data_IF_685178974604
#
_entry.id   IF_685178974604
#
_cell.length_a   1.000
_cell.length_b   1.000
_cell.length_c   1.000
_cell.angle_alpha   90.00
_cell.angle_beta   90.00
_cell.angle_gamma   90.00
#
_symmetry.space_group_name_H-M   'P 1'
#
loop_
_entity.id
_entity.type
_entity.pdbx_description
1 polymer ?
#
# COMPACT_ATOMS: atom_id res chain seq x y z
N UNK A 1 -8.51 21.31 1.81
CA UNK A 1 -9.28 19.71 1.33
C UNK A 1 -9.38 20.36 -0.22
N UNK A 2 -8.75 19.64 -1.23
CA UNK A 2 -8.91 19.61 -2.29
C UNK A 2 -10.26 19.58 -2.94
N UNK A 3 -10.53 19.97 -4.53
CA UNK A 3 -11.79 19.80 -4.78
C UNK A 3 -12.18 18.00 -5.30
N UNK A 4 -13.33 17.73 -4.85
CA UNK A 4 -13.78 16.26 -5.46
C UNK A 4 -14.78 16.75 -6.70
N UNK A 5 -14.24 15.92 -7.40
CA UNK A 5 -15.23 15.89 -8.73
C UNK A 5 -16.73 15.16 -8.21
N UNK A 6 -17.55 15.59 -9.27
CA UNK A 6 -19.36 14.79 -8.89
C UNK A 6 -19.36 13.56 -9.16
N UNK A 7 -18.26 12.85 -10.00
CA UNK A 7 -17.95 11.10 -9.70
C UNK A 7 -16.74 11.14 -10.36
N UNK A 8 -16.03 9.87 -9.90
CA UNK A 8 -14.72 9.59 -10.07
C UNK A 8 -14.34 9.83 -11.85
N UNK A 9 -12.71 10.02 -11.59
CA UNK A 9 -12.50 8.83 -13.37
C UNK A 9 -11.64 8.14 -12.64
N UNK A 10 -12.42 6.72 -13.42
CA UNK A 10 -12.30 5.30 -13.15
C UNK A 10 -11.68 5.11 -14.37
N UNK A 11 -11.04 5.58 -15.70
CA UNK A 11 -9.76 5.38 -16.54
C UNK A 11 -8.72 4.87 -15.83
N UNK A 12 -8.24 3.74 -16.00
CA UNK A 12 -6.96 3.17 -15.72
C UNK A 12 -5.49 3.34 -16.57
N UNK A 13 -4.92 3.64 -16.04
CA UNK A 13 -3.20 3.60 -17.22
C UNK A 13 -2.35 2.75 -16.10
N UNK A 14 -2.12 1.55 -16.83
CA UNK A 14 -1.29 0.45 -16.79
C UNK A 14 -0.31 -0.14 -17.53
N UNK A 15 0.44 -0.38 -17.06
CA UNK A 15 1.28 -1.39 -17.82
C UNK A 15 2.07 -2.37 -17.34
N UNK A 16 2.60 -3.22 -18.15
CA UNK A 16 3.61 -4.40 -17.57
C UNK A 16 4.95 -4.80 -18.39
N UNK A 17 5.74 -5.58 -17.74
CA UNK A 17 7.04 -6.04 -18.32
C UNK A 17 7.61 -7.08 -17.46
N UNK A 18 8.41 -7.24 -18.11
CA UNK A 18 9.22 -8.79 -17.70
C UNK A 18 10.52 -8.71 -17.91
N UNK A 19 11.81 -9.58 -16.77
CA UNK A 19 12.82 -8.92 -17.48
C UNK A 19 13.85 -9.25 -15.92
N UNK A 20 15.00 -10.14 -15.43
CA UNK A 20 15.99 -10.21 -14.52
C UNK A 20 15.04 -11.45 -13.57
N UNK A 21 14.26 -12.10 -14.39
CA UNK A 21 13.66 -12.93 -13.32
C UNK A 21 12.25 -12.70 -12.46
N UNK A 22 11.41 -11.19 -13.39
CA UNK A 22 10.86 -10.80 -12.52
C UNK A 22 9.68 -10.71 -13.82
N UNK A 23 8.47 -10.67 -13.31
CA UNK A 23 7.39 -9.42 -13.80
C UNK A 23 6.44 -8.28 -12.72
N UNK A 24 6.59 -7.56 -13.75
CA UNK A 24 5.73 -6.50 -12.72
C UNK A 24 4.31 -6.15 -13.55
N UNK A 25 3.65 -5.55 -13.03
CA UNK A 25 1.75 -4.99 -13.92
C UNK A 25 2.11 -3.85 -12.76
N UNK A 26 1.43 -2.47 -13.20
CA UNK A 26 1.06 -1.27 -12.60
C UNK A 26 -0.30 -0.59 -13.17
N UNK A 27 -0.61 -0.23 -12.01
CA UNK A 27 -2.58 0.70 -12.43
C UNK A 27 -2.32 2.05 -11.87
N UNK A 28 -2.40 2.98 -12.38
CA UNK A 28 -2.81 4.14 -11.81
C UNK A 28 -4.28 4.78 -11.69
N UNK A 29 -4.85 5.18 -11.18
CA UNK A 29 -6.39 6.27 -11.79
C UNK A 29 -6.44 7.18 -10.57
N UNK A 30 -7.31 8.31 -11.38
CA UNK A 30 -7.36 9.67 -10.80
C UNK A 30 -8.25 9.96 -9.32
N UNK A 31 -9.04 8.54 -9.91
CA UNK A 31 -10.50 8.72 -8.79
C UNK A 31 -10.98 9.92 -8.80
N UNK A 32 -11.39 10.35 -7.28
CA UNK A 32 -12.16 11.70 -7.07
C UNK A 32 -11.48 12.88 -6.96
N UNK A 33 -10.51 13.02 -7.23
CA UNK A 33 -9.97 14.22 -6.89
C UNK A 33 -9.85 15.04 -8.44
N UNK A 34 -9.85 16.26 -8.46
CA UNK A 34 -9.70 17.10 -9.81
C UNK A 34 -8.79 16.69 -10.52
N UNK A 35 -7.22 16.69 -10.31
CA UNK A 35 -6.55 16.31 -10.60
C UNK A 35 -5.56 15.07 -10.54
N UNK A 36 -4.36 15.01 -11.63
CA UNK A 36 -3.80 13.43 -10.91
C UNK A 36 -2.39 13.84 -10.67
N UNK A 37 -2.19 13.84 -9.62
CA UNK A 37 -0.65 14.10 -9.66
C UNK A 37 0.48 12.90 -9.31
N UNK A 38 0.14 11.54 -9.35
CA UNK A 38 0.90 10.62 -9.13
C UNK A 38 1.45 10.42 -10.08
N UNK A 39 3.08 9.75 -9.78
CA UNK A 39 3.56 9.14 -11.37
C UNK A 39 4.07 7.90 -10.40
N UNK A 40 4.97 7.33 -11.72
CA UNK A 40 5.30 5.62 -10.92
C UNK A 40 6.59 5.99 -11.99
N UNK A 41 7.46 5.12 -11.79
CA UNK A 41 8.97 4.61 -13.08
C UNK A 41 8.99 3.00 -12.63
N UNK A 42 9.21 2.22 -14.01
CA UNK A 42 8.99 0.98 -13.79
C UNK A 42 9.94 0.28 -14.84
N UNK A 43 11.26 -0.23 -14.29
CA UNK A 43 12.65 -0.58 -14.97
C UNK A 43 13.08 -1.59 -14.67
N UNK A 44 13.82 -2.38 -15.67
CA UNK A 44 14.14 -3.47 -15.73
C UNK A 44 15.12 -3.63 -16.32
N UNK A 45 16.33 -3.95 -16.28
CA UNK A 45 17.84 -3.74 -16.58
C UNK A 45 18.52 -2.32 -16.54
N UNK A 46 19.37 -1.76 -15.76
CA UNK A 46 19.32 -0.53 -15.57
C UNK A 46 21.08 -0.29 -16.07
N UNK A 47 21.56 0.89 -16.61
CA UNK A 47 22.28 1.09 -17.52
C UNK A 47 23.82 1.10 -16.85
N UNK A 48 24.59 1.66 -17.55
CA UNK A 48 25.84 1.24 -16.57
C UNK A 48 26.66 -0.03 -16.15
N UNK A 49 26.14 -1.28 -16.93
CA UNK A 49 26.82 -2.21 -16.28
C UNK A 49 25.95 -2.97 -15.46
N UNK A 50 24.63 -2.50 -15.01
CA UNK A 50 23.57 -2.83 -14.05
C UNK A 50 22.73 -3.75 -14.63
N UNK A 51 22.62 -4.26 -15.62
CA UNK A 51 21.73 -4.57 -16.74
C UNK A 51 20.88 -6.04 -15.80
N UNK A 52 21.89 -6.05 -14.75
CA UNK A 52 20.89 -7.30 -13.71
C UNK A 52 19.96 -6.92 -13.07
N UNK A 53 20.06 -5.73 -12.71
CA UNK A 53 19.37 -4.91 -11.63
C UNK A 53 18.19 -4.48 -11.75
N UNK A 54 17.35 -3.90 -11.59
CA UNK A 54 15.78 -3.47 -11.68
C UNK A 54 15.74 -2.19 -10.62
N UNK A 55 14.61 -1.12 -11.20
CA UNK A 55 13.80 0.00 -10.58
C UNK A 55 12.40 -0.01 -10.57
N UNK A 56 11.90 0.13 -9.32
CA UNK A 56 10.52 0.55 -9.22
C UNK A 56 10.19 1.65 -8.28
N UNK A 57 9.03 2.17 -8.83
CA UNK A 57 8.66 3.61 -7.73
C UNK A 57 7.74 3.83 -7.89
N UNK A 58 6.98 4.53 -6.55
CA UNK A 58 5.79 5.25 -7.01
C UNK A 58 6.09 6.71 -6.54
N UNK A 59 5.44 7.57 -6.42
CA UNK A 59 5.72 8.71 -6.74
C UNK A 59 4.26 9.59 -6.52
N UNK A 60 3.95 10.14 -5.23
CA UNK A 60 2.30 10.96 -4.72
C UNK A 60 2.93 12.45 -4.89
N UNK A 61 1.96 13.00 -5.22
CA UNK A 61 2.66 14.58 -5.72
C UNK A 61 1.32 14.92 -5.35
N UNK A 62 1.96 16.54 -4.30
CA UNK A 62 0.98 17.66 -3.83
C UNK A 62 0.94 18.76 -4.56
N UNK A 63 -0.06 19.82 -4.05
CA UNK A 63 -0.18 20.53 -4.70
C UNK A 63 0.95 21.32 -5.77
N UNK A 64 0.32 20.52 -7.40
CA UNK A 64 0.69 19.99 -8.53
C UNK A 64 1.76 18.80 -8.75
N UNK A 65 1.64 18.64 -10.14
CA UNK A 65 2.66 17.08 -10.17
C UNK A 65 3.99 17.28 -10.75
N UNK A 66 4.08 18.40 -10.81
CA UNK A 66 5.43 18.98 -11.55
C UNK A 66 6.96 18.44 -10.97
N UNK A 67 7.14 18.38 -9.44
CA UNK A 67 8.12 17.44 -8.79
C UNK A 67 8.12 16.09 -8.84
N UNK A 68 6.56 15.30 -8.93
CA UNK A 68 6.25 14.00 -8.80
C UNK A 68 6.73 13.26 -10.35
N UNK A 69 6.39 14.45 -11.39
CA UNK A 69 6.90 13.38 -12.68
C UNK A 69 8.07 14.03 -13.10
N UNK A 70 8.68 15.29 -12.42
CA UNK A 70 10.22 15.37 -12.66
C UNK A 70 11.08 14.04 -11.71
N UNK A 71 10.79 13.59 -10.64
CA UNK A 71 10.90 12.76 -10.11
C UNK A 71 11.31 10.95 -10.63
N UNK A 72 9.89 10.93 -11.60
CA UNK A 72 9.57 9.75 -12.20
C UNK A 72 10.71 9.50 -13.42
N UNK A 73 11.02 10.40 -14.44
CA UNK A 73 11.69 10.54 -15.27
C UNK A 73 13.33 10.75 -14.84
N UNK A 74 13.68 10.82 -13.60
CA UNK A 74 15.03 11.23 -13.21
C UNK A 74 15.54 10.88 -11.65
N UNK A 75 14.93 10.37 -11.05
CA UNK A 75 15.22 10.21 -9.62
C UNK A 75 16.14 8.80 -9.58
N UNK A 76 16.04 7.72 -10.56
CA UNK A 76 17.00 6.90 -10.60
C UNK A 76 18.39 7.10 -11.65
N UNK A 77 18.28 8.09 -12.00
CA UNK A 77 19.75 8.70 -13.06
C UNK A 77 20.41 9.51 -12.08
N UNK A 78 19.66 10.13 -11.31
CA UNK A 78 20.36 11.03 -9.85
C UNK A 78 21.43 10.10 -8.79
N UNK A 79 20.42 8.68 -8.55
CA UNK A 79 21.00 7.76 -7.57
C UNK A 79 21.93 6.97 -8.00
N UNK A 80 21.93 6.93 -9.54
CA UNK A 80 22.96 6.18 -10.07
C UNK A 80 24.58 6.85 -10.33
N UNK A 81 24.29 8.08 -10.32
CA UNK A 81 25.08 9.40 -10.47
C UNK A 81 25.77 9.60 -9.04
N UNK A 82 24.86 9.70 -7.93
CA UNK A 82 24.70 9.99 -6.48
C UNK A 82 26.02 8.93 -5.69
N UNK A 83 26.51 8.52 -6.24
CA UNK A 83 27.61 7.53 -5.39
C UNK A 83 28.92 6.39 -6.25
N UNK A 84 29.32 7.09 -6.04
CA UNK A 84 31.50 6.65 -6.85
C UNK A 84 30.85 4.83 -6.74
N UNK A 85 30.38 4.20 -6.10
CA UNK A 85 30.65 2.67 -5.97
C UNK A 85 29.66 1.78 -6.72
N UNK A 86 28.42 2.24 -7.87
CA UNK A 86 27.69 2.16 -9.27
C UNK A 86 28.91 1.65 -9.96
N UNK A 87 29.90 1.71 -10.02
CA UNK A 87 30.99 1.95 -10.90
C UNK A 87 32.12 0.65 -10.46
N UNK A 88 31.65 0.43 -9.31
CA UNK A 88 32.50 -0.64 -9.07
C UNK A 88 32.15 -2.07 -8.80
N UNK A 89 32.59 -3.02 -9.51
CA UNK A 89 31.98 -4.48 -9.41
C UNK A 89 32.60 -5.45 -8.63
N UNK A 90 31.77 -6.04 -7.22
CA UNK A 90 30.41 -5.93 -6.74
C UNK A 90 30.68 -4.48 -5.89
N UNK A 91 29.49 -3.69 -6.63
CA UNK A 91 28.79 -2.20 -5.05
C UNK A 91 28.57 -3.29 -3.82
N UNK A 92 29.22 -2.26 -3.26
CA UNK A 92 29.38 -2.34 -1.54
C UNK A 92 27.60 -1.94 -1.39
N UNK A 93 26.82 -2.65 -0.28
CA UNK A 93 25.40 -2.27 0.44
C UNK A 93 25.79 -0.55 0.98
N UNK A 94 26.54 -0.37 0.95
CA UNK A 94 26.64 1.03 2.29
C UNK A 94 26.94 2.08 1.03
N UNK A 95 27.62 1.35 -0.10
CA UNK A 95 27.72 2.32 -1.16
C UNK A 95 26.55 2.74 -2.07
N UNK A 96 25.65 1.84 -2.28
CA UNK A 96 24.25 1.83 -2.64
C UNK A 96 23.70 2.42 -1.82
N UNK A 97 23.49 2.41 -0.76
CA UNK A 97 22.56 3.36 0.17
C UNK A 97 23.44 4.76 -0.01
N UNK A 98 24.63 5.23 -0.17
CA UNK A 98 25.04 6.48 0.22
C UNK A 98 24.68 7.31 -1.24
N UNK A 99 24.65 6.09 -2.40
CA UNK A 99 24.20 6.65 -3.46
C UNK A 99 22.74 6.88 -3.93
N UNK A 100 22.07 6.24 -3.19
CA UNK A 100 20.51 6.77 -2.87
C UNK A 100 20.46 7.97 -1.98
N UNK A 101 20.73 7.82 -0.93
CA UNK A 101 21.08 9.19 -0.05
C UNK A 101 21.42 10.43 -0.69
N UNK A 102 22.56 10.35 -1.53
CA UNK A 102 22.38 11.78 -2.75
C UNK A 102 22.31 11.97 -3.85
N UNK A 103 21.51 10.66 -4.01
CA UNK A 103 20.84 10.87 -5.54
C UNK A 103 19.63 11.92 -4.89
N UNK A 104 18.64 11.25 -3.65
CA UNK A 104 17.69 12.00 -3.13
C UNK A 104 18.47 13.62 -2.88
N UNK A 105 19.28 13.79 -2.46
CA UNK A 105 19.54 15.32 -1.76
C UNK A 105 19.84 16.03 -3.03
N UNK A 106 20.71 15.70 -4.17
CA UNK A 106 20.97 16.33 -5.61
C UNK A 106 19.79 16.74 -6.41
N UNK A 107 18.90 15.62 -6.70
CA UNK A 107 17.42 15.66 -7.50
C UNK A 107 16.61 16.85 -6.54
N UNK A 108 16.61 17.26 -5.66
CA UNK A 108 16.06 18.28 -4.39
C UNK A 108 16.30 19.66 -4.68
N UNK A 109 17.97 19.16 -4.75
CA UNK A 109 18.61 20.89 -4.79
C UNK A 109 18.83 21.28 -6.53
N UNK A 110 18.96 20.43 -7.29
CA UNK A 110 18.39 20.30 -8.48
C UNK A 110 16.97 20.74 -8.90
N UNK A 111 15.71 20.75 -8.47
CA UNK A 111 14.80 21.26 -8.83
C UNK A 111 14.75 22.09 -7.94
N UNK A 112 15.64 22.55 -6.88
CA UNK A 112 15.05 23.74 -6.15
C UNK A 112 15.80 25.11 -7.44
N UNK A 113 16.48 24.97 -8.54
CA UNK A 113 17.22 25.70 -9.30
C UNK A 113 15.65 26.10 -10.35
N UNK A 114 14.84 25.64 -10.83
CA UNK A 114 13.66 25.50 -11.53
C UNK A 114 13.03 26.65 -11.41
N UNK A 115 12.97 27.59 -12.43
CA UNK A 115 12.81 28.60 -12.31
C UNK A 115 11.00 29.03 -11.27
N UNK A 116 9.78 27.88 -12.11
CA UNK A 116 8.71 27.78 -11.73
C UNK A 116 8.57 27.82 -10.30
N UNK A 117 9.60 26.74 -9.61
CA UNK A 117 9.71 26.01 -8.24
C UNK A 117 10.12 27.31 -7.17
N UNK A 118 11.14 27.79 -7.83
CA UNK A 118 12.28 29.19 -7.45
C UNK A 118 11.46 30.21 -6.80
N UNK A 119 10.49 30.77 -7.62
CA UNK A 119 9.83 31.72 -8.12
C UNK A 119 8.02 31.59 -6.94
N UNK A 120 8.15 30.25 -6.76
CA UNK A 120 6.76 29.86 -6.21
C UNK A 120 5.73 29.77 -6.90
N UNK A 121 6.07 29.63 -7.77
CA UNK A 121 4.55 29.56 -9.20
C UNK A 121 4.14 27.90 -9.05
N UNK A 122 4.84 27.03 -9.22
CA UNK A 122 4.53 25.95 -8.56
C UNK A 122 5.52 25.26 -7.10
N UNK A 123 4.30 25.00 -5.95
CA UNK A 123 4.90 24.61 -5.05
C UNK A 123 4.31 23.52 -4.73
N UNK A 124 4.58 22.77 -5.59
CA UNK A 124 4.50 20.61 -5.78
C UNK A 124 5.42 20.15 -4.44
N UNK A 125 5.46 19.12 -4.07
CA UNK A 125 6.03 18.26 -3.47
C UNK A 125 5.67 16.85 -3.86
N UNK A 126 6.24 15.99 -3.34
CA UNK A 126 5.95 14.71 -4.01
C UNK A 126 6.88 13.54 -2.64
N UNK A 127 5.96 13.08 -2.49
CA UNK A 127 6.48 11.56 -2.01
C UNK A 127 7.19 11.04 -3.07
N UNK A 128 8.22 9.97 -2.42
CA UNK A 128 8.68 8.87 -2.88
C UNK A 128 8.84 7.71 -2.34
N UNK A 129 8.52 6.50 -2.96
CA UNK A 129 8.34 5.08 -2.42
C UNK A 129 9.38 4.62 -3.59
N UNK A 130 10.38 3.80 -3.16
CA UNK A 130 11.02 3.00 -4.26
C UNK A 130 11.75 1.40 -4.04
N UNK A 131 11.88 0.05 -5.17
CA UNK A 131 12.77 -0.60 -4.81
C UNK A 131 13.56 -1.09 -5.54
N UNK A 132 15.02 -0.72 -5.71
CA UNK A 132 15.93 -1.28 -6.04
C UNK A 132 16.17 -2.91 -6.21
N UNK A 133 16.17 -3.04 -6.88
CA UNK A 133 16.44 -5.03 -6.58
C UNK A 133 17.59 -4.95 -7.46
N UNK A 134 18.60 -5.88 -6.89
CA UNK A 134 19.90 -6.25 -7.31
C UNK A 134 20.13 -8.04 -7.27
N UNK A 135 20.89 -9.16 -7.99
CA UNK A 135 20.65 -10.50 -7.91
C UNK A 135 20.79 -10.83 -6.55
N UNK A 136 20.96 -10.57 -5.39
CA UNK A 136 21.71 -10.43 -4.37
C UNK A 136 20.56 -9.56 -2.82
N UNK A 137 20.29 -8.72 -3.47
CA UNK A 137 19.54 -7.60 -2.37
C UNK A 137 18.10 -7.26 -2.57
N UNK A 138 17.34 -6.49 -2.13
CA UNK A 138 16.31 -5.54 -1.92
C UNK A 138 15.95 -4.49 -1.17
N UNK A 139 16.48 -3.19 -1.83
CA UNK A 139 16.80 -1.66 -1.34
C UNK A 139 15.25 -1.08 -1.20
N UNK A 140 14.65 -1.02 -0.28
CA UNK A 140 13.15 -0.33 0.34
C UNK A 140 13.82 0.94 0.59
N UNK A 141 13.15 1.92 -0.51
CA UNK A 141 13.63 3.30 -0.61
C UNK A 141 12.06 4.26 -0.09
N UNK A 142 12.19 5.00 0.99
CA UNK A 142 11.11 5.60 1.11
C UNK A 142 11.27 6.85 1.84
N UNK A 143 10.50 8.08 1.09
CA UNK A 143 10.78 9.15 1.46
C UNK A 143 9.01 9.67 1.47
N UNK A 144 8.04 9.78 2.52
CA UNK A 144 6.88 9.75 2.90
C UNK A 144 6.73 8.94 2.99
N UNK A 145 4.86 9.10 3.15
CA UNK A 145 3.78 8.61 2.97
C UNK A 145 3.02 7.48 2.55
N UNK A 146 3.91 7.26 1.17
CA UNK A 146 3.70 6.02 0.34
C UNK A 146 4.47 5.21 0.94
N UNK A 147 3.73 3.63 0.41
CA UNK A 147 4.71 2.72 1.49
C UNK A 147 4.41 1.79 0.12
N UNK A 148 5.80 0.97 0.67
CA UNK A 148 6.32 -0.01 -0.04
C UNK A 148 6.11 -1.77 1.15
N UNK A 149 5.71 -2.73 0.43
CA UNK A 149 5.67 -4.15 1.38
C UNK A 149 6.32 -5.24 0.51
N UNK A 150 6.51 -6.17 1.13
CA UNK A 150 7.03 -7.59 0.59
C UNK A 150 6.45 -8.60 1.20
N UNK A 151 5.85 -9.32 0.37
CA UNK A 151 5.46 -10.59 1.04
C UNK A 151 6.31 -11.62 0.79
N UNK A 152 6.69 -12.31 1.55
CA UNK A 152 7.48 -13.56 1.81
C UNK A 152 7.17 -14.33 2.74
N UNK A 153 6.79 -15.66 2.21
CA UNK A 153 6.25 -17.20 2.81
C UNK A 153 4.82 -16.80 3.20
N UNK A 154 4.45 -16.32 2.11
CA UNK A 154 2.67 -15.91 2.11
C UNK A 154 1.91 -14.91 3.49
N UNK A 155 3.60 -13.93 3.78
CA UNK A 155 2.86 -13.34 4.77
C UNK A 155 3.78 -11.98 4.70
N UNK A 156 3.69 -10.71 5.43
CA UNK A 156 4.19 -9.67 4.94
C UNK A 156 5.33 -9.88 5.67
N UNK A 157 6.39 -9.74 5.00
CA UNK A 157 7.85 -9.91 5.33
C UNK A 157 8.54 -8.63 6.04
N UNK A 158 7.73 -7.68 5.26
CA UNK A 158 8.81 -6.71 5.39
C UNK A 158 7.65 -5.28 4.72
N UNK A 159 8.06 -4.21 5.72
CA UNK A 159 7.07 -2.90 4.99
C UNK A 159 7.85 -1.45 5.02
N UNK A 160 7.84 -0.48 4.57
CA UNK A 160 8.66 0.93 5.00
C UNK A 160 7.62 0.90 5.88
N UNK A 161 8.24 2.42 6.90
CA UNK A 161 7.48 3.44 7.42
C UNK A 161 7.02 4.51 7.17
N UNK A 162 5.89 4.92 7.10
CA UNK A 162 5.62 6.22 6.57
C UNK A 162 6.02 7.51 7.45
N UNK A 163 6.42 8.46 6.69
CA UNK A 163 7.04 9.36 7.30
C UNK A 163 6.02 10.69 7.46
N UNK A 164 5.35 10.51 8.92
CA UNK A 164 3.69 11.19 8.84
C UNK A 164 4.97 12.04 10.33
N UNK A 165 4.54 13.76 10.17
CA UNK A 165 5.13 14.61 11.15
C UNK A 165 4.94 14.20 12.64
N UNK A 166 3.77 13.45 13.04
CA UNK A 166 3.87 13.03 14.47
C UNK A 166 5.05 11.93 14.55
N UNK A 167 5.07 11.16 13.69
CA UNK A 167 6.42 10.23 14.37
C UNK A 167 7.89 11.56 15.04
N UNK A 168 8.59 10.59 16.46
CA UNK A 168 9.18 11.24 16.84
C UNK A 168 10.17 11.91 16.40
N UNK A 169 10.99 10.94 15.80
CA UNK A 169 11.88 11.33 14.73
C UNK A 169 11.85 12.71 14.37
N UNK A 170 10.56 12.91 13.10
CA UNK A 170 10.24 13.58 12.76
C UNK A 170 9.75 15.12 13.25
N UNK A 171 9.14 14.88 14.01
CA UNK A 171 8.37 15.83 15.30
C UNK A 171 9.76 16.73 15.67
N UNK A 172 10.68 15.49 16.55
CA UNK A 172 11.99 16.01 17.27
C UNK A 172 12.57 17.14 16.22
N UNK A 173 12.83 17.19 14.41
CA UNK A 173 13.21 17.86 13.65
C UNK A 173 12.54 19.16 13.39
N UNK A 174 11.31 18.86 12.89
CA UNK A 174 10.05 20.22 13.06
C UNK A 174 10.30 21.19 13.52
N UNK A 175 10.55 20.34 14.98
CA UNK A 175 10.79 21.38 16.06
C UNK A 175 11.91 22.33 16.23
N UNK A 176 13.08 21.36 16.11
CA UNK A 176 14.53 21.83 16.05
C UNK A 176 14.55 23.31 14.79
N UNK A 177 13.95 22.54 13.78
CA UNK A 177 13.91 23.81 12.27
C UNK A 177 12.54 25.09 12.85
N UNK A 178 12.56 25.04 14.11
CA UNK A 178 11.18 26.13 14.39
C UNK A 178 9.89 26.26 14.36
N UNK A 179 9.56 24.63 13.60
CA UNK A 179 8.21 24.66 13.53
C UNK A 179 7.17 24.12 14.68
N UNK A 180 6.27 23.38 13.90
CA UNK A 180 5.13 22.59 15.27
C UNK A 180 4.43 21.76 14.69
N UNK A 181 4.09 20.54 15.02
CA UNK A 181 3.25 19.65 14.06
C UNK A 181 1.64 19.82 15.08
N UNK A 182 0.98 20.29 14.10
CA UNK A 182 -0.72 20.58 14.97
C UNK A 182 -1.66 19.40 13.73
N UNK A 183 -2.43 18.64 14.72
CA UNK A 183 -3.47 17.58 14.08
C UNK A 183 -2.73 16.72 12.92
N UNK A 184 -1.65 16.09 13.40
CA UNK A 184 -0.68 15.79 12.97
C UNK A 184 -0.40 16.16 11.60
N UNK A 185 -0.42 17.76 11.35
CA UNK A 185 0.32 18.26 10.19
C UNK A 185 1.65 19.25 10.39
N UNK A 186 2.50 19.43 9.48
CA UNK A 186 3.98 20.66 10.35
C UNK A 186 2.87 22.03 9.54
N UNK A 187 2.96 22.52 10.85
CA UNK A 187 2.48 24.01 10.76
C UNK A 187 1.28 24.06 10.85
N UNK A 188 0.30 23.07 11.04
CA UNK A 188 -1.29 22.62 10.53
C UNK A 188 -1.57 22.61 8.88
N UNK A 189 -0.27 22.55 8.32
CA UNK A 189 -0.39 22.53 6.62
C UNK A 189 -0.43 20.89 5.86
N UNK A 190 1.05 20.60 6.48
CA UNK A 190 1.41 19.98 4.94
C UNK A 190 1.04 18.33 6.31
N UNK A 191 1.39 17.69 5.52
CA UNK A 191 0.51 15.79 6.76
C UNK A 191 1.35 15.28 6.28
N UNK A 192 3.01 15.46 5.85
CA UNK A 192 3.74 14.21 5.43
C UNK A 192 5.19 15.52 5.90
N UNK A 193 6.37 14.44 6.79
CA UNK A 193 7.39 14.85 6.99
C UNK A 193 8.62 15.13 6.20
N UNK A 194 8.08 14.16 5.37
CA UNK A 194 9.31 14.09 4.35
C UNK A 194 8.74 14.09 2.97
N UNK A 195 9.99 15.13 2.04
CA UNK A 195 9.41 15.14 0.84
C UNK A 195 10.37 15.26 -0.31
N UNK A 196 10.58 15.06 -1.18
CA UNK A 196 11.20 15.67 -2.48
C UNK A 196 10.28 17.10 -3.02
N UNK A 197 11.17 18.24 -2.99
CA UNK A 197 10.06 19.20 -3.21
C UNK A 197 9.77 20.38 -2.27
N UNK A 198 8.46 21.18 -2.13
CA UNK A 198 8.08 21.68 -0.51
C UNK A 198 9.29 22.57 -0.17
N UNK A 199 9.74 23.26 -1.24
CA UNK A 199 10.88 24.66 -1.07
C UNK A 199 10.66 25.64 0.41
N UNK A 200 8.88 25.85 0.43
CA UNK A 200 8.44 27.16 1.47
C UNK A 200 8.58 26.21 2.67
N UNK A 201 9.15 24.99 3.12
CA UNK A 201 9.29 24.16 4.27
C UNK A 201 11.06 23.75 4.61
N UNK A 202 11.50 24.61 3.47
CA UNK A 202 13.41 23.91 3.31
C UNK A 202 14.06 25.63 3.44
N UNK A 203 13.60 26.40 3.84
CA UNK A 203 14.15 27.84 4.04
C UNK A 203 14.49 28.26 5.34
N UNK A 204 14.81 27.00 6.27
CA UNK A 204 15.01 27.40 7.27
C UNK A 204 16.43 27.67 7.96
N UNK A 205 16.95 28.91 8.01
CA UNK A 205 18.46 29.50 7.92
C UNK A 205 19.05 29.00 9.12
N UNK A 206 20.77 28.46 9.00
CA UNK A 206 21.59 27.65 9.55
C UNK A 206 21.39 26.07 9.68
N UNK A 207 20.38 25.33 9.17
CA UNK A 207 19.93 24.21 8.97
C UNK A 207 20.35 23.86 8.31
N UNK A 208 20.89 21.96 7.93
CA UNK A 208 21.60 21.47 6.50
C UNK A 208 19.92 21.36 6.20
N UNK A 209 20.06 20.44 4.95
CA UNK A 209 18.84 20.22 3.97
C UNK A 209 18.17 18.89 4.84
N UNK A 210 18.84 18.23 5.59
CA UNK A 210 18.11 16.99 5.91
C UNK A 210 17.10 17.41 7.35
N UNK A 211 17.59 18.77 7.83
CA UNK A 211 17.01 19.67 9.40
C UNK A 211 15.95 20.28 9.34
N UNK A 212 15.55 20.51 7.78
CA UNK A 212 14.40 21.63 7.32
C UNK A 212 13.27 20.92 8.20
N UNK A 213 12.07 21.94 7.82
CA UNK A 213 10.75 21.31 8.57
C UNK A 213 10.39 20.09 7.61
N UNK A 214 10.39 19.77 6.47
CA UNK A 214 10.58 18.56 5.43
C UNK A 214 11.91 18.67 4.81
N UNK A 215 12.07 17.35 5.49
CA UNK A 215 13.63 16.42 4.96
C UNK A 215 12.98 15.61 3.70
N UNK A 216 14.26 16.03 2.63
CA UNK A 216 14.31 15.42 1.18
C UNK A 216 14.86 13.94 1.62
N UNK A 217 15.71 13.51 2.63
CA UNK A 217 16.34 12.04 3.04
C UNK A 217 15.43 11.50 3.12
N UNK A 218 15.58 10.76 1.98
CA UNK A 218 14.85 8.94 2.35
C UNK A 218 16.01 8.42 3.05
N UNK A 219 14.87 6.95 3.95
CA UNK A 219 15.25 6.25 4.68
C UNK A 219 15.32 4.64 3.79
N UNK A 220 16.42 3.68 4.01
CA UNK A 220 16.86 3.12 3.10
C UNK A 220 17.44 1.77 4.26
N UNK A 221 16.20 1.05 3.75
CA UNK A 221 16.21 -0.80 4.21
C UNK A 221 16.98 -1.41 3.23
N UNK A 222 17.97 -2.28 3.84
CA UNK A 222 18.31 -3.66 2.60
C UNK A 222 17.91 -5.20 3.35
N UNK A 223 17.40 -5.56 2.29
CA UNK A 223 17.55 -7.07 2.49
C UNK A 223 17.76 -8.20 2.07
N UNK A 224 18.57 -8.77 2.05
CA UNK A 224 18.83 -10.33 1.15
C UNK A 224 17.68 -11.11 0.60
N UNK A 225 18.25 -11.45 -0.96
CA UNK A 225 16.88 -11.83 -1.58
C UNK A 225 16.80 -13.07 -0.97
N UNK A 226 15.69 -13.99 -0.86
CA UNK A 226 15.21 -15.27 -0.59
C UNK A 226 14.77 -15.73 -2.10
N UNK A 227 15.54 -16.52 -2.50
CA UNK A 227 14.37 -16.84 -4.12
C UNK A 227 13.07 -17.68 -3.88
N UNK A 228 13.36 -18.51 -3.21
CA UNK A 228 11.91 -19.81 -3.08
C UNK A 228 11.22 -18.93 -1.98
N UNK A 229 11.24 -18.01 -0.59
CA UNK A 229 10.19 -17.56 0.04
C UNK A 229 10.02 -16.17 -0.78
N UNK A 230 10.64 -15.18 -1.24
CA UNK A 230 10.20 -13.78 -1.80
C UNK A 230 9.08 -14.32 -3.21
N UNK A 231 8.29 -13.81 -2.56
CA UNK A 231 6.51 -14.01 -3.25
C UNK A 231 6.50 -12.62 -4.27
N UNK A 232 6.51 -11.37 -3.65
CA UNK A 232 5.58 -10.42 -4.56
C UNK A 232 6.03 -9.24 -3.75
N UNK A 233 6.40 -8.11 -4.22
CA UNK A 233 6.37 -6.53 -3.55
C UNK A 233 5.01 -5.67 -4.08
N UNK A 234 4.43 -4.57 -3.43
CA UNK A 234 3.42 -3.88 -3.76
C UNK A 234 4.11 -2.46 -3.24
N UNK A 235 4.14 -2.20 -4.53
CA UNK A 235 4.34 -0.39 -4.15
C UNK A 235 3.33 0.63 -4.45
N UNK A 236 3.08 1.00 -3.80
CA UNK A 236 1.37 2.20 -3.95
C UNK A 236 1.19 3.70 -2.93
N UNK A 237 0.97 4.71 -3.23
CA UNK A 237 0.66 5.76 -2.63
C UNK A 237 -0.57 5.79 -1.30
N UNK A 238 -0.86 6.38 -0.59
CA UNK A 238 -1.76 6.55 0.61
C UNK A 238 -2.96 6.32 -0.08
N UNK A 239 -3.49 6.73 -0.97
CA UNK A 239 -4.95 6.43 -1.65
C UNK A 239 -4.91 4.50 -1.72
N UNK A 240 -3.63 3.92 -1.87
CA UNK A 240 -4.46 2.64 -1.75
C UNK A 240 -4.49 2.24 0.12
N UNK A 241 -3.46 2.49 0.57
CA UNK A 241 -3.30 2.30 2.50
C UNK A 241 -3.77 2.64 3.46
N UNK A 242 -4.76 3.74 2.56
CA UNK A 242 -5.42 4.58 3.75
C UNK A 242 -6.97 3.79 3.91
N UNK A 243 -7.13 2.58 3.14
CA UNK A 243 -8.32 2.04 2.73
C UNK A 243 -8.42 0.00 3.22
N UNK A 244 -7.06 0.05 2.70
CA UNK A 244 -6.27 -1.07 3.11
C UNK A 244 -5.22 -1.64 3.94
N UNK A 245 -5.07 -2.40 4.98
CA UNK A 245 -3.75 -2.84 5.78
C UNK A 245 -2.94 -3.63 4.73
N UNK A 246 -1.32 -3.65 5.51
CA UNK A 246 -0.24 -4.26 4.80
C UNK A 246 -1.12 -5.86 4.82
N UNK A 247 -1.57 -6.15 5.49
CA UNK A 247 -2.30 -8.14 5.66
C UNK A 247 -3.13 -8.06 5.03
N UNK A 248 -4.19 -7.08 4.73
CA UNK A 248 -5.16 -6.82 3.42
C UNK A 248 -4.67 -7.27 2.34
N UNK A 249 -4.14 -5.77 1.86
CA UNK A 249 -3.31 -6.46 0.58
C UNK A 249 -2.60 -7.36 -0.27
N UNK A 250 -1.54 -7.82 1.49
CA UNK A 250 -0.80 -9.17 0.56
C UNK A 250 -1.49 -10.16 0.67
N UNK A 251 -2.53 -10.48 1.19
CA UNK A 251 -3.69 -11.90 1.33
C UNK A 251 -4.83 -11.21 -0.11
N UNK A 252 -4.99 -10.00 -0.31
CA UNK A 252 -6.30 -9.71 -1.68
C UNK A 252 -5.15 -10.50 -2.81
N UNK A 253 -3.95 -9.34 -3.07
CA UNK A 253 -3.38 -10.19 -3.98
C UNK A 253 -2.56 -10.94 -4.42
N UNK A 254 -2.35 -11.94 -3.04
CA UNK A 254 -1.63 -13.49 -2.92
C UNK A 254 -3.18 -14.32 -3.58
N UNK A 255 -4.49 -14.00 -3.64
CA UNK A 255 -5.51 -14.40 -3.98
C UNK A 255 -5.71 -14.80 -5.24
N UNK A 256 -5.50 -13.35 -5.61
CA UNK A 256 -5.53 -12.73 -7.16
C UNK A 256 -4.23 -13.70 -7.99
N UNK A 257 -3.18 -13.64 -7.61
CA UNK A 257 -2.34 -14.45 -8.04
C UNK A 257 -2.54 -15.54 -8.41
N UNK A 258 -2.92 -16.44 -7.56
CA UNK A 258 -3.40 -17.79 -7.65
C UNK A 258 -4.27 -18.09 -8.51
N UNK A 259 -5.20 -16.95 -9.45
CA UNK A 259 -6.34 -17.19 -10.38
C UNK A 259 -5.81 -16.49 -11.22
N UNK A 260 -5.22 -15.55 -11.61
CA UNK A 260 -4.84 -14.26 -12.56
C UNK A 260 -3.05 -14.45 -13.17
N UNK A 261 -2.78 -14.49 -14.43
CA UNK A 261 -1.51 -14.29 -14.62
C UNK A 261 -1.47 -12.97 -14.98
N UNK A 262 -2.31 -12.45 -15.00
CA UNK A 262 -2.37 -11.07 -16.03
C UNK A 262 -2.39 -9.79 -14.96
N UNK A 263 -0.90 -9.48 -14.68
CA UNK A 263 -0.53 -8.36 -13.27
C UNK A 263 -0.93 -7.12 -13.50
N UNK A 264 -1.42 -6.30 -14.52
CA UNK A 264 -2.26 -5.63 -14.67
C UNK A 264 -3.82 -5.42 -14.12
N UNK A 265 -4.25 -6.73 -14.72
CA UNK A 265 -5.81 -7.13 -13.81
C UNK A 265 -5.49 -7.16 -12.49
N UNK A 266 -4.56 -7.50 -11.57
CA UNK A 266 -4.73 -7.60 -10.55
C UNK A 266 -4.79 -6.18 -10.02
N UNK A 267 -3.87 -5.65 -10.72
CA UNK A 267 -3.67 -3.60 -10.11
C UNK A 267 -4.81 -3.30 -10.38
N UNK A 268 -5.37 -3.20 -11.27
CA UNK A 268 -6.84 -2.71 -11.61
C UNK A 268 -7.91 -3.14 -10.68
N UNK A 269 -8.17 -3.92 -9.96
CA UNK A 269 -8.41 -4.91 -9.01
C UNK A 269 -8.12 -4.50 -7.75
N UNK A 270 -6.84 -4.14 -7.55
CA UNK A 270 -6.53 -3.32 -6.21
C UNK A 270 -7.29 -2.01 -6.26
N UNK A 271 -6.84 -1.22 -7.01
CA UNK A 271 -7.35 0.26 -7.34
C UNK A 271 -8.80 0.35 -7.77
N UNK A 272 -9.71 -0.52 -7.62
CA UNK A 272 -11.04 -0.45 -7.88
C UNK A 272 -11.55 -0.63 -6.69
N UNK A 273 -10.69 -1.80 -5.72
CA UNK A 273 -11.42 -2.52 -4.57
C UNK A 273 -11.10 -1.34 -3.33
N UNK A 274 -10.14 -0.33 -3.81
CA UNK A 274 -10.00 0.89 -2.80
C UNK A 274 -10.56 2.14 -3.09
N UNK A 275 -11.06 2.41 -4.16
CA UNK A 275 -12.08 3.14 -5.20
C UNK A 275 -13.58 2.62 -4.21
N UNK A 276 -14.18 1.14 -3.80
CA UNK A 276 -15.23 0.70 -3.07
C UNK A 276 -14.92 0.81 -2.01
N UNK A 277 -13.70 0.78 -1.11
CA UNK A 277 -13.88 0.88 0.18
C UNK A 277 -13.77 2.05 0.70
N UNK A 278 -14.02 3.54 -0.05
CA UNK A 278 -14.40 4.57 0.24
C UNK A 278 -12.64 5.33 -0.29
N UNK A 279 -11.79 4.92 -0.53
CA UNK A 279 -10.53 6.25 -1.21
C UNK A 279 -11.36 7.15 -2.02
N UNK A 280 -10.64 8.19 -2.18
CA UNK A 280 -11.31 9.45 -2.77
C UNK A 280 -9.76 10.53 -3.13
N UNK A 281 -8.59 9.32 -3.08
CA UNK A 281 -7.93 10.25 -3.61
C UNK A 281 -6.68 9.35 -4.91
N UNK A 282 -5.97 9.85 -6.08
CA UNK A 282 -5.30 9.59 -6.62
C UNK A 282 -4.94 7.92 -6.21
N UNK A 283 -4.82 7.05 -6.90
CA UNK A 283 -4.55 5.63 -6.77
C UNK A 283 -3.35 5.12 -7.82
N UNK A 284 -2.18 5.06 -7.46
CA UNK A 284 -0.90 4.27 -8.21
C UNK A 284 -0.60 2.96 -7.13
N UNK A 285 -0.45 2.14 -7.90
CA UNK A 285 0.29 0.68 -7.08
C UNK A 285 1.23 0.16 -8.15
N UNK A 286 2.09 -0.08 -7.80
CA UNK A 286 2.99 -1.30 -8.90
C UNK A 286 3.29 -2.74 -8.49
N UNK A 287 2.76 -3.67 -8.58
CA UNK A 287 2.88 -5.22 -7.95
C UNK A 287 4.59 -5.39 -8.55
N UNK A 288 5.20 -6.37 -8.05
CA UNK A 288 6.62 -6.67 -8.69
C UNK A 288 6.49 -8.40 -8.13
N UNK A 289 6.41 -9.10 -8.76
CA UNK A 289 6.51 -10.77 -8.70
C UNK A 289 7.97 -11.11 -8.97
N UNK A 290 7.98 -11.98 -7.75
CA UNK A 290 9.62 -12.43 -7.69
C UNK A 290 9.29 -13.79 -8.07
N UNK A 291 10.60 -14.84 -8.44
CA UNK A 291 10.70 -16.44 -8.53
C UNK A 291 9.29 -17.28 -7.73
N UNK A 292 9.37 -16.62 -6.21
CA UNK A 292 8.40 -17.32 -5.65
C UNK A 292 7.07 -17.11 -5.70
N UNK A 293 6.85 -16.06 -6.39
CA UNK A 293 5.37 -15.70 -6.65
C UNK A 293 4.67 -16.83 -6.66
N UNK A 294 3.27 -16.87 -6.03
CA UNK A 294 1.93 -18.21 -5.99
C UNK A 294 1.93 -17.89 -7.60
N UNK A 295 1.68 -19.31 -8.40
CA UNK A 295 1.06 -19.79 -9.44
C UNK A 295 -0.16 -19.97 -9.57
N UNK A 296 -1.03 -19.70 -10.74
CA UNK A 296 -2.46 -19.68 -10.93
C UNK A 296 -2.99 -21.35 -10.50
N UNK A 297 -3.68 -21.57 -9.68
CA UNK A 297 -4.09 -23.17 -9.68
C UNK A 297 -5.51 -23.29 -9.90
N UNK A 298 -5.66 -24.83 -10.39
CA UNK A 298 -7.12 -24.85 -10.12
C UNK A 298 -7.54 -25.19 -9.28
N UNK A 299 -7.39 -25.45 -8.06
CA UNK A 299 -8.76 -25.38 -6.85
C UNK A 299 -8.59 -24.21 -6.93
N UNK A 300 -7.78 -22.98 -7.11
CA UNK A 300 -8.26 -21.40 -7.04
C UNK A 300 -9.26 -21.04 -7.86
N UNK A 301 -9.30 -21.89 -9.33
CA UNK A 301 -9.66 -20.84 -9.95
C UNK A 301 -11.18 -21.68 -9.91
N UNK A 302 -11.37 -22.86 -9.67
CA UNK A 302 -12.95 -23.90 -9.07
C UNK A 302 -13.84 -22.81 -7.99
N UNK A 303 -13.05 -22.80 -6.95
CA UNK A 303 -13.33 -21.80 -6.15
C UNK A 303 -14.28 -20.40 -6.47
N UNK A 304 -12.91 -19.62 -7.38
CA UNK A 304 -13.62 -18.46 -7.71
C UNK A 304 -14.81 -18.66 -8.02
N UNK A 305 -14.74 -19.25 -9.49
CA UNK A 305 -15.91 -19.73 -10.30
C UNK A 305 -17.39 -20.33 -9.22
N UNK A 306 -17.07 -20.96 -8.24
CA UNK A 306 -18.35 -21.31 -7.66
C UNK A 306 -18.63 -20.23 -7.03
N UNK A 307 -17.71 -19.52 -6.05
CA UNK A 307 -17.87 -18.10 -5.46
C UNK A 307 -18.53 -17.14 -6.32
N UNK A 308 -18.27 -16.94 -7.94
CA UNK A 308 -19.33 -15.57 -8.70
C UNK A 308 -20.78 -16.63 -9.00
N UNK A 309 -20.82 -17.82 -9.13
CA UNK A 309 -22.19 -18.49 -9.76
C UNK A 309 -23.05 -18.30 -8.36
N UNK A 310 -22.44 -18.52 -6.87
CA UNK A 310 -22.86 -17.87 -6.15
C UNK A 310 -23.53 -16.65 -5.71
N UNK A 311 -22.70 -15.75 -6.53
CA UNK A 311 -23.25 -13.96 -5.88
C UNK A 311 -24.11 -14.01 -6.80
N UNK A 312 -23.98 -14.28 -8.11
CA UNK A 312 -24.97 -14.55 -9.36
C UNK A 312 -26.49 -15.02 -8.60
N UNK A 313 -26.53 -15.74 -8.61
CA UNK A 313 -27.56 -16.24 -7.72
C UNK A 313 -28.49 -15.55 -6.68
N UNK A 314 -27.64 -15.37 -5.89
CA UNK A 314 -27.90 -14.00 -4.79
C UNK A 314 -28.76 -12.71 -5.47
N UNK A 315 -27.58 -12.20 -6.30
CA UNK A 315 -27.85 -11.12 -6.82
C UNK A 315 -29.57 -11.11 -7.38
N UNK A 316 -29.55 -12.34 -8.07
CA UNK A 316 -30.94 -12.80 -9.23
C UNK A 316 -31.79 -12.30 -8.00
N UNK A 317 -31.93 -13.59 -6.58
CA UNK A 317 -32.84 -13.59 -5.82
C UNK A 317 -33.13 -12.30 -4.95
N UNK A 318 -32.12 -11.04 -5.42
CA UNK A 318 -32.36 -10.08 -4.38
C UNK A 318 -33.06 -9.30 -5.55
N UNK A 319 -33.22 -9.35 -6.58
CA UNK A 319 -33.80 -8.86 -7.71
C UNK A 319 -35.04 -9.08 -8.02
N UNK A 320 -35.31 -10.43 -7.85
CA UNK A 320 -36.62 -11.17 -7.93
C UNK A 320 -37.88 -10.83 -6.79
N UNK A 321 -36.99 -10.95 -5.41
CA UNK A 321 -37.83 -10.53 -4.76
C UNK A 321 -38.11 -8.94 -4.10
N UNK A 322 -37.34 -8.34 -4.94
CA UNK A 322 -37.85 -6.70 -5.29
C UNK A 322 -39.38 -6.59 -6.63
N UNK A 323 -39.20 -6.92 -7.33
CA UNK A 323 -39.94 -7.50 -8.53
C UNK A 323 -41.11 -8.02 -7.49
N UNK A 324 -40.93 -9.18 -6.75
CA UNK A 324 -42.53 -9.55 -6.18
C UNK A 324 -42.90 -8.69 -5.24
N UNK A 325 -42.19 -7.66 -4.32
CA UNK A 325 -42.25 -7.15 -3.03
C UNK A 325 -43.56 -6.08 -3.28
N UNK A 326 -43.79 -5.49 -4.67
CA UNK A 326 -45.32 -5.38 -5.74
C UNK A 326 -46.93 -6.42 -5.04
N UNK A 327 -46.38 -7.31 -4.76
CA UNK A 327 -47.63 -8.55 -3.84
C UNK A 327 -46.63 -9.04 -2.58
N UNK A 328 -47.67 -8.94 -1.46
CA UNK A 328 -47.39 -9.17 -0.24
C UNK A 328 -46.78 -10.20 -0.31
N UNK A 329 -46.46 -10.38 0.96
CA UNK A 329 -45.76 -11.89 2.10
C UNK A 329 -44.80 -12.64 0.97
N UNK A 330 -43.23 -12.48 1.68
CA UNK A 330 -42.70 -13.58 2.39
C UNK A 330 -41.04 -13.33 2.86
N UNK A 331 -40.99 -13.48 4.33
CA UNK A 331 -40.03 -13.51 5.35
C UNK A 331 -39.28 -14.59 5.09
N UNK A 332 -38.63 -14.59 4.08
CA UNK A 332 -37.66 -16.56 4.48
C UNK A 332 -36.16 -15.66 4.90
N UNK A 333 -35.60 -16.75 5.81
CA UNK A 333 -34.84 -16.82 6.62
C UNK A 333 -33.20 -16.80 5.67
N UNK A 334 -32.66 -15.70 5.80
CA UNK A 334 -31.08 -15.71 5.11
C UNK A 334 -30.39 -16.45 6.05
N UNK A 335 -29.92 -17.17 5.07
CA UNK A 335 -28.90 -18.78 5.31
C UNK A 335 -27.65 -17.50 5.15
N UNK A 336 -26.91 -17.38 5.65
CA UNK A 336 -25.21 -16.92 5.25
C UNK A 336 -24.55 -18.05 4.86
N UNK A 337 -23.20 -17.38 3.91
CA UNK A 337 -22.31 -18.59 3.30
C UNK A 337 -21.97 -19.57 4.00
N UNK A 338 -21.64 -20.75 3.91
CA UNK A 338 -21.14 -21.59 4.44
C UNK A 338 -19.58 -21.74 4.97
N UNK A 339 -19.88 -21.81 6.52
CA UNK A 339 -18.73 -21.48 7.82
C UNK A 339 -16.85 -21.76 6.76
N UNK A 340 -17.14 -22.65 5.68
CA UNK A 340 -15.81 -22.58 4.66
C UNK A 340 -15.23 -21.41 4.23
N UNK A 341 -15.90 -20.89 3.84
CA UNK A 341 -15.68 -19.07 3.15
C UNK A 341 -15.77 -18.00 3.56
N UNK A 342 -15.76 -18.43 4.86
CA UNK A 342 -15.51 -17.14 6.18
C UNK A 342 -14.40 -16.93 6.90
N UNK A 343 -13.29 -16.72 5.31
CA UNK A 343 -11.98 -16.37 5.95
C UNK A 343 -12.36 -14.85 6.11
N UNK A 344 -11.69 -14.07 6.32
CA UNK A 344 -11.96 -11.94 6.29
C UNK A 344 -12.19 -11.28 5.19
N UNK A 345 -13.05 -11.16 4.47
CA UNK A 345 -12.82 -10.17 3.74
C UNK A 345 -13.60 -10.55 2.25
N UNK A 346 -13.75 -11.87 2.02
CA UNK A 346 -14.29 -12.51 1.05
C UNK A 346 -15.43 -11.63 0.48
N UNK A 347 -16.22 -11.20 0.81
CA UNK A 347 -17.20 -10.27 -0.08
C UNK A 347 -16.95 -9.10 -0.57
N UNK A 348 -15.90 -8.35 0.13
CA UNK A 348 -14.92 -7.06 -0.01
C UNK A 348 -14.53 -7.05 -1.47
N UNK A 349 -14.01 -8.16 -1.67
CA UNK A 349 -12.99 -8.65 -2.45
C UNK A 349 -13.81 -8.12 -4.24
N UNK A 350 -15.16 -8.56 -4.25
CA UNK A 350 -15.55 -8.35 -6.05
C UNK A 350 -16.55 -7.14 -5.80
N UNK A 351 -16.56 -6.12 -5.61
CA UNK A 351 -17.06 -5.20 -6.38
C UNK A 351 -16.94 -5.02 -7.75
N UNK A 352 -16.63 -5.66 -8.65
CA UNK A 352 -16.19 -5.69 -9.97
C UNK A 352 -17.37 -6.91 -10.81
N UNK A 353 -17.46 -7.84 -9.88
CA UNK A 353 -18.61 -8.66 -10.51
C UNK A 353 -20.23 -8.07 -9.94
N UNK A 354 -20.11 -7.84 -8.66
CA UNK A 354 -21.56 -6.82 -8.26
C UNK A 354 -21.57 -5.85 -9.41
N UNK A 355 -20.63 -5.03 -9.48
CA UNK A 355 -21.15 -3.95 -10.54
C UNK A 355 -21.52 -3.92 -11.41
N UNK A 356 -20.88 -5.19 -12.44
CA UNK A 356 -21.58 -5.89 -13.85
C UNK A 356 -22.47 -6.48 -13.97
N UNK A 357 -22.91 -7.30 -12.78
CA UNK A 357 -24.31 -7.78 -12.68
C UNK A 357 -25.44 -6.55 -11.97
N UNK A 358 -24.98 -5.39 -11.35
CA UNK A 358 -26.13 -4.73 -11.27
C UNK A 358 -26.06 -3.57 -12.32
N UNK A 359 -25.64 -3.28 -13.30
CA UNK A 359 -25.32 -2.66 -14.14
C UNK A 359 -25.58 -3.12 -15.64
N UNK A 360 -26.19 -4.37 -15.84
CA UNK A 360 -27.01 -4.78 -16.28
C UNK A 360 -28.65 -4.53 -16.05
N UNK A 361 -28.91 -4.22 -15.11
CA UNK A 361 -30.04 -3.40 -14.85
C UNK A 361 -30.27 -1.92 -14.74
N UNK A 362 -31.35 -1.16 -14.89
CA UNK A 362 -31.29 -0.29 -15.75
C UNK A 362 -30.64 1.35 -14.84
N UNK A 363 -30.07 2.14 -15.52
CA UNK A 363 -29.35 3.13 -15.16
C UNK A 363 -29.86 4.26 -14.17
N UNK A 364 -31.18 4.19 -13.72
CA UNK A 364 -31.55 5.03 -12.55
C UNK A 364 -31.68 4.15 -11.12
N UNK A 365 -31.05 2.40 -11.38
CA UNK A 365 -31.00 1.96 -10.33
C UNK A 365 -29.38 1.66 -9.37
N UNK A 366 -28.55 2.24 -10.30
CA UNK A 366 -27.17 2.31 -9.93
C UNK A 366 -26.88 2.81 -8.79
N UNK A 367 -27.66 3.81 -8.49
CA UNK A 367 -27.05 5.15 -7.29
C UNK A 367 -27.91 4.58 -5.84
N UNK A 368 -28.87 3.87 -6.11
CA UNK A 368 -29.27 3.04 -5.30
C UNK A 368 -29.29 1.73 -4.38
N UNK A 369 -28.33 1.09 -5.20
CA UNK A 369 -27.58 -0.36 -5.35
C UNK A 369 -26.50 -0.30 -4.66
N UNK A 370 -25.58 0.21 -5.25
CA UNK A 370 -24.42 1.23 -4.28
C UNK A 370 -25.01 1.23 -2.87
N UNK A 371 -25.74 2.19 -2.51
CA UNK A 371 -26.28 2.39 -0.66
C UNK A 371 -26.73 0.96 -0.45
N UNK A 372 -26.78 -0.08 -1.22
CA UNK A 372 -27.32 -1.35 -0.73
C UNK A 372 -26.12 -2.17 -0.02
N UNK A 373 -25.15 -2.02 -1.41
CA UNK A 373 -23.34 -2.43 -1.03
C UNK A 373 -23.04 -1.89 0.06
N UNK A 374 -22.77 -0.83 0.31
CA UNK A 374 -22.47 -0.06 1.36
C UNK A 374 -23.41 -0.67 2.69
N UNK A 375 -24.54 -0.56 2.71
CA UNK A 375 -25.15 -1.25 4.10
C UNK A 375 -25.14 -2.62 4.05
N UNK A 376 -24.73 -3.59 3.43
CA UNK A 376 -23.90 -4.52 3.61
C UNK A 376 -22.25 -4.94 4.06
N UNK A 377 -21.69 -3.73 3.68
CA UNK A 377 -20.37 -3.31 4.08
C UNK A 377 -20.85 -3.23 5.51
N UNK A 378 -21.18 -2.02 5.85
CA UNK A 378 -21.60 -1.73 7.59
C UNK A 378 -21.99 -2.63 8.19
N UNK A 379 -23.23 -3.63 7.64
CA UNK A 379 -23.79 -4.88 8.46
C UNK A 379 -22.42 -6.00 9.02
N UNK A 380 -21.55 -5.66 7.88
CA UNK A 380 -20.33 -7.25 8.35
C UNK A 380 -19.49 -6.03 9.14
N UNK A 381 -19.54 -4.64 9.52
CA UNK A 381 -18.46 -3.84 10.08
C UNK A 381 -19.23 -3.92 11.24
N UNK A 382 -20.31 -3.73 11.40
CA UNK A 382 -20.80 -3.98 12.74
C UNK A 382 -20.73 -5.39 13.66
N UNK A 383 -20.79 -6.52 12.80
CA UNK A 383 -20.55 -7.77 13.03
C UNK A 383 -19.05 -8.31 13.94
N UNK A 384 -18.33 -7.45 13.37
CA UNK A 384 -16.73 -7.23 13.40
C UNK A 384 -16.67 -6.58 14.60
N UNK A 385 -16.90 -5.68 15.14
CA UNK A 385 -16.85 -4.88 16.33
C UNK A 385 -17.79 -5.47 17.73
N UNK A 386 -18.56 -6.24 16.90
CA UNK A 386 -18.98 -7.53 18.29
C UNK A 386 -18.61 -8.86 18.70
N UNK A 387 -17.44 -9.37 17.29
CA UNK A 387 -16.68 -10.56 16.87
C UNK A 387 -15.55 -10.20 18.26
N UNK A 388 -14.98 -9.14 17.66
CA UNK A 388 -13.39 -9.02 18.47
C UNK A 388 -13.55 -8.38 20.12
N UNK A 389 -14.73 -8.23 20.35
CA UNK A 389 -15.51 -7.95 21.53
C UNK A 389 -15.72 -9.57 22.63
N UNK A 390 -15.80 -10.28 21.65
CA UNK A 390 -16.44 -11.44 21.73
C UNK A 390 -14.67 -12.36 21.97
N UNK A 391 -14.08 -12.14 21.25
CA UNK A 391 -12.43 -12.73 21.27
C UNK A 391 -11.19 -12.34 22.03
N UNK A 392 -11.62 -10.76 22.44
CA UNK A 392 -10.75 -10.35 23.86
C UNK A 392 -11.86 -11.01 24.82
N UNK A 393 -13.06 -10.95 25.47
CA UNK A 393 -13.73 -11.89 26.58
C UNK A 393 -13.08 -12.88 26.27
N UNK A 394 -12.98 -13.38 25.79
CA UNK A 394 -12.05 -14.87 25.41
C UNK A 394 -11.25 -15.28 25.92
N UNK A 395 -9.97 -14.22 25.12
CA UNK A 395 -9.01 -14.40 25.56
C UNK A 395 -8.36 -13.83 26.82
N UNK A 396 -9.48 -12.66 27.94
CA UNK A 396 -9.57 -12.67 29.21
C UNK A 396 -9.46 -14.09 29.98
N UNK A 397 -10.92 -14.67 29.41
CA UNK A 397 -11.03 -15.60 30.21
C UNK A 397 -10.04 -17.01 30.32
N UNK A 398 -8.98 -17.06 29.47
CA UNK A 398 -8.25 -17.71 29.15
C UNK A 398 -6.69 -17.57 30.15
N UNK A 399 -6.68 -16.26 29.78
CA UNK A 399 -5.48 -16.09 30.81
C UNK A 399 -5.83 -15.74 31.98
N UNK A 400 -6.91 -15.50 32.52
CA UNK A 400 -7.70 -15.97 34.22
C UNK A 400 -7.61 -17.69 34.54
N UNK A 401 -7.96 -18.19 33.79
CA UNK A 401 -7.95 -19.86 34.09
C UNK A 401 -6.23 -20.19 34.18
N UNK A 402 -5.76 -19.77 33.59
CA UNK A 402 -3.96 -19.90 33.13
C UNK A 402 -3.24 -19.44 34.29
N UNK A 403 -3.53 -18.12 35.06
CA UNK A 403 -3.37 -18.15 36.18
C UNK A 403 -3.66 -19.28 37.76
N UNK A 404 -4.90 -19.64 37.38
CA UNK A 404 -5.50 -20.60 38.59
C UNK A 404 -4.88 -22.30 38.17
N UNK A 405 -4.35 -22.31 37.20
CA UNK A 405 -3.76 -23.67 37.04
C UNK A 405 -2.34 -23.82 37.22
N UNK A 406 -1.34 -22.46 37.30
CA UNK A 406 -0.35 -22.44 38.10
C UNK A 406 -0.38 -22.35 39.89
N UNK A 407 -1.36 -22.46 40.49
CA UNK A 407 -1.59 -22.04 41.61
C UNK A 407 -1.51 -23.46 42.27
N UNK A 408 -1.53 -24.41 41.88
CA UNK A 408 -1.90 -25.83 42.49
C UNK A 408 -0.65 -27.35 41.92
N UNK A 409 0.56 -26.78 42.53
CA UNK A 409 1.49 -28.26 42.57
C UNK A 409 3.03 -27.64 43.31
N UNK A 410 3.37 -28.37 43.87
CA UNK A 410 4.29 -28.35 45.06
C UNK A 410 4.84 -27.98 46.46
N UNK A 411 4.27 -28.85 46.93
CA UNK A 411 4.74 -28.89 48.85
C UNK A 411 5.45 -29.96 48.69
N UNK A 412 7.02 -29.90 48.82
CA UNK A 412 7.76 -30.89 50.42
C UNK A 412 8.94 -30.83 49.64
N UNK A 413 9.94 -31.02 50.70
CA UNK A 413 11.26 -30.17 50.67
C UNK A 413 12.24 -31.27 50.92
N UNK A 414 13.70 -30.54 50.11
CA UNK A 414 14.84 -31.23 50.66
C UNK A 414 16.17 -31.69 49.42
N UNK A 415 16.60 -30.91 49.20
CA UNK A 415 18.00 -31.45 49.27
C UNK A 415 18.88 -30.97 48.76
N UNK A 416 20.17 -30.37 48.96
CA UNK A 416 21.58 -29.87 48.40
C UNK A 416 22.36 -30.63 47.31
N UNK A 417 22.23 -30.25 45.96
CA UNK A 417 23.74 -30.05 45.10
C UNK A 417 23.82 -28.92 44.48
N UNK A 418 25.25 -28.41 44.85
CA UNK A 418 26.51 -27.46 44.33
C UNK A 418 26.79 -27.83 43.38
N UNK A 419 26.93 -26.55 42.09
CA UNK A 419 27.94 -26.55 41.22
C UNK A 419 28.33 -25.72 40.69
N UNK A 420 29.83 -25.20 40.22
CA UNK A 420 29.92 -24.23 40.47
C UNK A 420 29.81 -23.09 38.99
N UNK A 421 30.33 -21.91 39.22
CA UNK A 421 30.91 -20.77 38.11
C UNK A 421 30.63 -20.92 36.94
#
# INVERSE_FOLDING_TARGET
MGAFLDKPKTEKHSAHGDGNGLRYGLSSMQGWRVEMEDAHTAVVGLPHGLADWSFFAVYDGHAGSRVANYCSGHLLEHILSGGTDFGSNPCSVEGVKDGIRSGFLNIDEYMRSFSDLRQGLDRSGSTAVCVLLSPSHLYFINCGDSRAVLCRDGTVGFSTQDHKPNNPREKERIQKAGGSVMIQRVNGSLAVSRALGDYDYKCVDGKGPTEQLVSPEPEVCVLERVDEGDEFIVLACDGIWDVMSNEELCEFVRSRLMVCEDLEKICNAVVDTCLHKGSRDNMSVVLVCLPGAPKVSDEALKKEEELDKYLESRVQDAALSRLCTTSSTLIEKRKGPPATWKTPGSVARKPPVLSRLLGKQRPEEEARLLSLSLSLHRAVSIFHTVTDRKQKRRRRRRQQTCKQTEQMTCVWPGERVTCEC
#
